data_IF_665178266933
#
_entry.id   IF_665178266933
#
_cell.length_a   1.000
_cell.length_b   1.000
_cell.length_c   1.000
_cell.angle_alpha   90.00
_cell.angle_beta   90.00
_cell.angle_gamma   90.00
#
_symmetry.space_group_name_H-M   'P 1'
#
loop_
_entity.id
_entity.type
_entity.pdbx_description
1 polymer ?
#
# COMPACT_ATOMS: atom_id res chain seq x y z
N UNK A 1 -28.50 13.07 42.28
CA UNK A 1 -29.55 13.69 40.99
C UNK A 1 -29.91 12.27 40.47
N UNK A 2 -31.03 11.73 40.81
CA UNK A 2 -31.52 10.96 39.94
C UNK A 2 -31.85 11.38 38.70
N UNK A 3 -31.15 10.60 37.76
CA UNK A 3 -31.48 10.54 36.51
C UNK A 3 -33.09 10.19 35.96
N UNK A 4 -34.24 10.78 35.33
CA UNK A 4 -35.26 10.05 35.09
C UNK A 4 -34.97 8.61 34.07
N UNK A 5 -35.62 7.42 34.43
CA UNK A 5 -35.67 6.64 34.20
C UNK A 5 -36.05 6.91 32.27
N UNK A 6 -36.87 7.48 31.89
CA UNK A 6 -37.42 8.26 30.91
C UNK A 6 -36.00 8.64 29.90
N UNK A 7 -35.61 9.19 30.70
CA UNK A 7 -34.01 9.49 29.51
C UNK A 7 -32.89 8.78 29.56
N UNK A 8 -32.93 7.75 30.55
CA UNK A 8 -32.08 6.74 30.03
C UNK A 8 -32.56 5.69 29.22
N UNK A 9 -33.81 5.55 29.16
CA UNK A 9 -34.12 5.01 27.85
C UNK A 9 -34.03 5.94 26.92
N UNK A 10 -34.20 6.64 26.58
CA UNK A 10 -33.95 7.49 25.15
C UNK A 10 -32.55 8.08 25.02
N UNK A 11 -31.46 7.48 25.90
CA UNK A 11 -30.43 7.45 25.25
C UNK A 11 -29.61 5.69 24.80
N UNK A 12 -30.30 5.03 25.00
CA UNK A 12 -30.20 3.70 24.73
C UNK A 12 -29.62 3.27 22.61
N UNK A 13 -30.44 4.35 22.69
CA UNK A 13 -29.98 4.20 20.60
C UNK A 13 -28.73 4.72 20.92
N UNK A 14 -28.37 6.28 21.19
CA UNK A 14 -27.05 5.71 21.42
C UNK A 14 -25.60 5.56 21.70
N UNK A 15 -25.97 4.04 22.61
CA UNK A 15 -24.97 3.78 22.83
C UNK A 15 -24.87 2.40 22.25
N UNK A 16 -26.09 2.12 21.51
CA UNK A 16 -25.91 0.60 20.49
C UNK A 16 -25.36 1.07 19.14
N UNK A 17 -24.59 2.16 18.95
CA UNK A 17 -23.73 2.12 17.45
C UNK A 17 -22.82 0.50 17.52
N UNK A 18 -23.33 -0.56 17.45
CA UNK A 18 -22.49 -1.48 16.61
C UNK A 18 -22.16 -1.11 15.43
N UNK A 19 -20.84 -0.60 15.51
CA UNK A 19 -20.31 -0.89 14.04
C UNK A 19 -20.58 -1.78 13.43
N UNK A 20 -21.19 -2.39 12.34
CA UNK A 20 -21.49 -3.40 11.71
C UNK A 20 -19.75 -3.78 10.87
N UNK A 21 -18.98 -4.47 11.52
CA UNK A 21 -17.81 -4.71 10.81
C UNK A 21 -17.97 -4.91 9.55
N UNK A 22 -17.14 -4.14 8.08
CA UNK A 22 -17.04 -4.83 6.93
C UNK A 22 -16.44 -5.88 7.18
N UNK A 23 -17.12 -6.83 5.85
CA UNK A 23 -16.47 -8.17 5.75
C UNK A 23 -17.06 -8.46 4.45
N UNK A 24 -16.51 -9.71 3.81
CA UNK A 24 -17.00 -10.98 2.47
C UNK A 24 -15.98 -10.88 1.43
N UNK A 25 -16.23 -11.60 0.20
CA UNK A 25 -15.14 -11.35 -0.61
C UNK A 25 -14.91 -10.40 -1.38
N UNK A 26 -13.71 -10.35 -2.11
CA UNK A 26 -13.18 -9.24 -2.87
C UNK A 26 -12.00 -9.82 -3.80
N UNK A 27 -11.72 -8.49 -4.04
CA UNK A 27 -10.87 -8.77 -5.50
C UNK A 27 -9.41 -7.75 -5.11
N UNK A 28 -8.52 -8.36 -5.62
CA UNK A 28 -6.97 -7.46 -5.20
C UNK A 28 -6.69 -7.21 -6.81
N UNK A 29 -5.92 -5.99 -6.98
CA UNK A 29 -5.14 -5.74 -7.80
C UNK A 29 -3.48 -5.29 -7.12
N UNK A 30 -2.59 -4.47 -7.56
CA UNK A 30 -1.75 -3.86 -7.31
C UNK A 30 -1.23 -2.60 -7.96
N UNK A 31 -0.63 -1.73 -7.00
CA UNK A 31 -0.08 -0.64 -7.51
C UNK A 31 0.73 0.12 -7.19
N UNK A 32 1.63 1.18 -7.64
CA UNK A 32 2.47 1.63 -6.55
C UNK A 32 2.64 3.74 -8.14
N UNK A 33 1.74 4.40 -7.53
CA UNK A 33 1.84 5.39 -8.45
C UNK A 33 2.44 6.58 -7.82
N UNK A 34 3.50 6.60 -7.09
CA UNK A 34 3.93 7.81 -5.96
C UNK A 34 2.69 8.91 -5.56
N UNK A 35 1.36 9.24 -5.64
CA UNK A 35 0.51 10.06 -5.21
C UNK A 35 0.62 10.22 -3.96
N UNK A 36 0.67 11.42 -3.76
CA UNK A 36 -0.27 11.65 -2.29
C UNK A 36 -1.43 10.38 -1.83
N UNK A 37 -1.62 9.79 -1.10
CA UNK A 37 -2.82 9.21 -0.93
C UNK A 37 -4.22 10.04 -0.40
N UNK A 38 -5.07 9.33 -0.50
CA UNK A 38 -6.36 10.10 -0.34
C UNK A 38 -6.78 10.37 0.94
N UNK A 39 -6.73 9.38 2.08
CA UNK A 39 -7.06 9.52 3.47
C UNK A 39 -5.86 9.89 3.81
N UNK A 40 -4.37 10.96 2.91
CA UNK A 40 -3.98 11.68 3.37
C UNK A 40 -4.43 13.18 4.16
N UNK A 41 -5.63 13.32 3.50
CA UNK A 41 -6.30 15.00 3.38
C UNK A 41 -6.82 14.50 4.57
N UNK A 42 -6.82 16.36 5.37
CA UNK A 42 -7.75 16.31 6.77
C UNK A 42 -9.45 15.75 6.12
N UNK A 43 -10.23 15.87 7.50
CA UNK A 43 -11.46 15.43 7.54
C UNK A 43 -11.57 14.23 6.70
N UNK A 44 -11.30 13.38 6.19
CA UNK A 44 -11.55 11.56 5.51
C UNK A 44 -12.24 10.90 6.49
N UNK A 45 -11.54 11.04 7.76
CA UNK A 45 -12.34 10.22 8.47
C UNK A 45 -12.23 10.93 10.11
N UNK A 46 -13.15 9.99 10.71
CA UNK A 46 -12.64 10.37 12.36
C UNK A 46 -11.60 9.88 12.98
N UNK A 47 -10.93 10.30 13.51
CA UNK A 47 -9.39 9.92 13.57
C UNK A 47 -9.01 9.61 15.31
N UNK A 48 -8.30 9.38 15.88
CA UNK A 48 -8.14 8.95 17.40
C UNK A 48 -7.71 9.90 17.89
N UNK A 49 -7.42 10.39 19.40
CA UNK A 49 -6.65 11.21 20.16
C UNK A 49 -5.33 11.23 19.51
N UNK A 50 -4.59 12.30 19.37
CA UNK A 50 -3.40 12.31 18.42
C UNK A 50 -2.89 11.81 17.50
N UNK A 51 -4.18 11.29 16.75
CA UNK A 51 -3.64 10.83 15.39
C UNK A 51 -3.87 11.88 14.48
N UNK A 52 -3.21 11.59 13.48
CA UNK A 52 -3.49 12.62 12.16
C UNK A 52 -3.88 11.63 11.05
N UNK A 53 -3.97 12.54 9.37
CA UNK A 53 -4.26 11.70 8.09
C UNK A 53 -2.82 10.70 7.89
N UNK A 54 -2.97 10.00 7.30
CA UNK A 54 -1.81 9.31 6.34
C UNK A 54 -0.92 10.10 6.20
N UNK A 55 0.69 10.06 7.07
CA UNK A 55 1.34 10.62 6.37
C UNK A 55 2.22 10.34 5.14
N UNK A 56 2.49 11.72 4.57
CA UNK A 56 3.33 11.75 3.51
C UNK A 56 4.34 12.24 3.62
N UNK A 57 5.45 12.16 2.06
CA UNK A 57 7.14 12.70 2.43
C UNK A 57 7.10 12.97 1.23
N UNK A 58 8.06 14.23 1.26
CA UNK A 58 8.41 14.66 -0.01
C UNK A 58 9.50 13.93 -0.78
N UNK A 59 10.03 14.72 -2.39
CA UNK A 59 10.75 14.00 -3.39
C UNK A 59 12.29 13.42 -2.55
N UNK A 60 12.05 13.39 -1.29
CA UNK A 60 13.69 12.41 -1.11
C UNK A 60 13.29 11.65 0.43
N UNK A 61 11.41 11.38 0.37
CA UNK A 61 10.93 10.26 1.02
C UNK A 61 10.78 10.44 2.53
N UNK A 62 11.05 11.86 2.55
CA UNK A 62 11.42 12.67 4.11
C UNK A 62 10.25 13.03 4.36
N UNK A 63 9.68 12.48 5.55
CA UNK A 63 8.29 12.71 6.35
C UNK A 63 7.80 14.26 6.34
N UNK A 64 7.01 14.85 5.75
CA UNK A 64 5.97 16.20 5.30
C UNK A 64 5.35 16.23 6.53
N UNK A 65 5.93 17.30 7.96
CA UNK A 65 5.73 17.61 8.54
C UNK A 65 4.35 18.86 8.71
N UNK A 66 3.24 18.31 7.98
CA UNK A 66 2.37 19.44 7.79
C UNK A 66 1.16 19.15 8.71
N UNK A 67 0.91 19.67 9.76
CA UNK A 67 -0.14 19.25 10.52
C UNK A 67 -2.08 19.72 10.19
N UNK A 68 -1.65 20.71 8.88
CA UNK A 68 -2.85 21.15 8.22
C UNK A 68 -3.18 19.78 7.07
N UNK A 69 -1.95 18.99 6.60
CA UNK A 69 -2.50 18.08 5.62
C UNK A 69 -3.17 18.68 4.48
N UNK A 70 -2.49 19.73 3.75
CA UNK A 70 -2.78 20.51 2.74
C UNK A 70 -1.91 20.93 1.65
N UNK A 71 -0.73 20.06 1.88
CA UNK A 71 0.53 20.05 0.52
C UNK A 71 -0.54 19.25 -0.41
N UNK A 72 0.20 19.63 -1.63
CA UNK A 72 -0.42 19.31 -3.05
C UNK A 72 0.21 18.21 -3.14
N UNK A 73 -0.73 17.24 -3.79
CA UNK A 73 0.06 15.67 -4.18
C UNK A 73 0.88 15.87 -5.53
N UNK A 74 1.70 15.36 -5.84
CA UNK A 74 2.96 15.32 -6.79
C UNK A 74 2.11 15.08 -8.07
N UNK A 75 1.17 14.17 -7.97
CA UNK A 75 0.49 13.87 -8.89
C UNK A 75 -0.66 15.20 -9.63
N UNK A 76 -0.25 16.14 -8.94
CA UNK A 76 -1.20 17.21 -9.31
C UNK A 76 -0.23 18.90 -9.17
N UNK A 77 1.07 18.19 -9.56
CA UNK A 77 2.18 19.15 -9.31
C UNK A 77 2.49 19.40 -8.26
N UNK A 78 2.24 19.24 -7.00
CA UNK A 78 2.69 19.48 -5.94
C UNK A 78 4.09 18.48 -4.94
N UNK A 79 4.34 18.78 -3.82
CA UNK A 79 5.65 18.40 -3.12
C UNK A 79 5.02 16.97 -2.26
N UNK A 80 3.35 16.48 -2.03
CA UNK A 80 3.52 15.30 -1.21
C UNK A 80 3.28 14.12 -1.90
N UNK A 81 4.14 13.20 -1.33
CA UNK A 81 3.98 11.86 -1.98
C UNK A 81 3.60 10.82 -1.19
N UNK A 82 3.59 9.40 -1.46
CA UNK A 82 3.58 8.06 -0.62
C UNK A 82 4.57 7.92 -0.14
N UNK A 83 5.01 7.51 1.09
CA UNK A 83 6.01 7.48 1.28
C UNK A 83 6.23 5.92 1.31
N UNK A 84 7.93 5.98 1.11
CA UNK A 84 8.19 4.29 1.07
C UNK A 84 8.07 3.57 1.95
N UNK A 85 8.24 3.82 3.03
CA UNK A 85 7.58 3.30 4.46
C UNK A 85 6.37 2.22 4.69
N UNK A 86 5.49 3.08 3.74
CA UNK A 86 4.48 2.62 3.39
C UNK A 86 4.18 1.25 2.64
N UNK A 87 4.90 0.40 2.27
CA UNK A 87 5.29 -0.45 1.07
C UNK A 87 5.38 -1.86 2.18
N UNK A 88 4.41 -3.22 1.84
CA UNK A 88 4.71 -4.27 2.33
C UNK A 88 5.51 -4.81 2.67
N UNK A 89 5.60 -6.26 3.33
CA UNK A 89 6.49 -6.36 3.97
C UNK A 89 5.98 -8.01 4.80
N UNK A 90 6.76 -9.25 4.58
CA UNK A 90 6.40 -10.34 5.23
C UNK A 90 6.60 -10.66 6.88
N UNK A 91 5.51 -10.87 7.70
CA UNK A 91 5.99 -10.32 8.50
C UNK A 91 6.17 -12.23 9.20
N UNK A 92 5.76 -13.43 8.85
CA UNK A 92 6.56 -14.50 8.68
C UNK A 92 6.12 -15.12 7.54
N UNK A 93 6.00 -16.46 7.32
CA UNK A 93 6.10 -16.81 6.06
C UNK A 93 4.79 -17.08 5.41
N UNK A 94 3.09 -17.13 6.21
CA UNK A 94 2.05 -17.11 5.89
C UNK A 94 1.28 -15.84 6.86
N UNK A 95 1.95 -14.81 7.08
CA UNK A 95 1.50 -13.17 7.68
C UNK A 95 2.56 -12.21 6.51
N UNK A 96 1.68 -11.27 5.75
CA UNK A 96 2.17 -10.47 5.53
C UNK A 96 1.35 -9.09 5.93
N UNK A 97 2.07 -7.58 6.55
CA UNK A 97 1.73 -6.40 6.80
C UNK A 97 1.71 -5.32 5.06
N UNK A 98 0.57 -4.86 5.09
CA UNK A 98 1.12 -3.67 3.99
C UNK A 98 -0.40 -2.78 4.14
N UNK A 99 -0.47 -2.15 2.71
CA UNK A 99 -1.44 -0.78 2.25
C UNK A 99 -2.17 -0.88 0.96
N UNK A 100 -3.30 -0.35 1.20
CA UNK A 100 -4.02 -0.47 0.35
C UNK A 100 -4.86 0.59 -0.32
N UNK A 101 -5.24 0.86 -1.87
CA UNK A 101 -6.65 1.75 -1.98
C UNK A 101 -7.86 0.75 -1.43
N UNK A 102 -8.67 1.37 -1.07
CA UNK A 102 -10.32 0.30 -0.75
C UNK A 102 -11.47 1.31 -1.79
N UNK A 103 -12.07 -0.15 -1.60
CA UNK A 103 -13.41 0.57 -2.19
C UNK A 103 -14.30 -0.46 -1.55
N UNK A 104 -15.09 -0.42 -0.56
CA UNK A 104 -15.66 -1.26 0.23
C UNK A 104 -17.44 -0.85 0.11
N UNK A 105 -18.00 -2.09 0.22
CA UNK A 105 -19.40 -2.64 0.00
C UNK A 105 -20.15 -1.10 0.71
N UNK A 106 -21.20 -0.54 0.36
CA UNK A 106 -21.52 0.31 1.25
C UNK A 106 -21.24 1.41 2.30
N UNK A 107 -19.85 1.68 1.92
CA UNK A 107 -18.55 2.30 2.55
C UNK A 107 -18.63 3.93 1.51
N UNK A 108 -18.11 4.42 2.55
CA UNK A 108 -17.25 6.04 1.96
C UNK A 108 -15.76 5.96 2.53
N UNK A 109 -15.01 6.68 2.42
CA UNK A 109 -14.05 7.43 2.61
C UNK A 109 -13.82 7.25 4.19
N UNK A 110 -14.92 8.17 4.74
CA UNK A 110 -15.34 8.53 6.13
C UNK A 110 -15.80 6.72 6.67
N UNK A 111 -15.77 5.73 6.42
CA UNK A 111 -15.67 4.88 7.01
C UNK A 111 -14.46 3.48 6.61
N UNK A 112 -14.03 3.82 5.85
CA UNK A 112 -12.55 3.14 5.17
C UNK A 112 -11.21 4.24 5.38
N UNK A 113 -10.91 5.15 5.44
CA UNK A 113 -9.69 5.89 5.86
C UNK A 113 -9.25 5.43 6.92
N UNK A 114 -7.75 4.82 7.00
CA UNK A 114 -7.04 4.59 7.69
C UNK A 114 -7.63 3.21 8.97
N UNK A 115 -8.80 2.55 8.46
CA UNK A 115 -9.46 1.51 8.75
C UNK A 115 -7.99 -0.02 8.12
N UNK A 116 -8.28 -1.01 9.29
CA UNK A 116 -7.20 -2.27 8.46
C UNK A 116 -8.73 -3.36 8.51
N UNK A 117 -7.69 -4.22 7.47
CA UNK A 117 -8.45 -5.24 7.16
C UNK A 117 -7.71 -6.79 7.32
N UNK A 118 -7.89 -7.61 7.52
CA UNK A 118 -7.55 -8.64 6.82
C UNK A 118 -7.85 -9.54 6.30
N UNK A 119 -7.23 -9.50 5.09
CA UNK A 119 -6.93 -10.37 3.90
C UNK A 119 -6.72 -12.11 3.89
N UNK A 120 -7.59 -12.89 3.86
CA UNK A 120 -7.65 -14.18 3.50
C UNK A 120 -7.22 -14.46 2.12
N UNK A 121 -6.43 -15.10 1.58
CA UNK A 121 -6.16 -14.69 0.12
C UNK A 121 -7.21 -16.62 -0.05
N UNK A 122 -7.97 -16.74 -1.20
CA UNK A 122 -8.60 -17.62 -1.52
C UNK A 122 -8.18 -18.68 -3.27
N UNK A 123 -7.09 -17.88 -3.94
CA UNK A 123 -6.82 -18.37 -4.96
C UNK A 123 -5.18 -17.96 -4.81
N UNK A 124 -4.64 -18.12 -6.31
CA UNK A 124 -3.12 -18.45 -6.30
C UNK A 124 -2.52 -19.47 -5.58
N UNK A 125 -1.22 -19.27 -5.49
CA UNK A 125 -0.16 -20.13 -4.53
C UNK A 125 -0.40 -19.13 -2.87
N UNK A 126 -1.22 -18.24 -3.03
CA UNK A 126 -1.10 -17.75 -1.50
C UNK A 126 -2.40 -18.13 -1.06
N UNK A 127 -3.50 -18.74 -1.52
CA UNK A 127 -4.44 -19.29 -0.28
C UNK A 127 -3.72 -19.83 0.31
N UNK A 128 -4.66 -19.67 1.59
CA UNK A 128 -4.68 -19.96 2.97
C UNK A 128 -3.41 -18.91 3.72
N UNK A 129 -2.62 -17.82 3.37
CA UNK A 129 -1.87 -16.81 3.57
C UNK A 129 -2.58 -15.73 3.87
N UNK A 130 -2.53 -15.03 4.90
CA UNK A 130 -3.10 -13.66 5.33
C UNK A 130 -2.34 -12.46 5.28
N UNK A 131 -2.85 -11.57 4.91
CA UNK A 131 -2.24 -9.84 4.57
C UNK A 131 -3.21 -9.14 5.17
N UNK A 132 -2.55 -8.40 6.67
CA UNK A 132 -3.15 -6.98 6.94
C UNK A 132 -2.58 -5.69 6.26
N UNK A 133 -4.19 -4.93 5.72
CA UNK A 133 -3.58 -3.85 4.93
C UNK A 133 -4.58 -2.49 5.64
N UNK A 134 -3.38 -1.28 5.77
CA UNK A 134 -4.05 -0.27 6.38
C UNK A 134 -4.97 0.31 4.79
N UNK A 135 -6.03 0.71 5.05
CA UNK A 135 -6.64 1.24 3.83
C UNK A 135 -5.80 2.77 3.92
N UNK A 136 -5.30 3.25 2.89
CA UNK A 136 -4.40 4.47 2.84
C UNK A 136 -5.28 5.53 1.40
N UNK A 137 -5.64 4.76 0.69
CA UNK A 137 -6.22 5.62 -0.85
C UNK A 137 -7.68 5.14 -1.01
N UNK A 138 -8.67 5.94 -2.35
CA UNK A 138 -9.49 5.07 -2.28
C UNK A 138 -8.96 5.56 -4.44
N UNK A 139 -9.96 4.21 -5.29
CA UNK A 139 -9.55 4.86 -6.48
C UNK A 139 -11.06 4.87 -7.36
N UNK A 140 -11.23 5.59 -8.09
CA UNK A 140 -12.90 6.04 -8.68
C UNK A 140 -13.15 4.66 -9.37
N UNK A 141 -12.05 4.08 -10.04
CA UNK A 141 -12.18 2.83 -11.02
C UNK A 141 -12.18 1.71 -10.13
N UNK A 142 -12.08 1.41 -8.61
CA UNK A 142 -12.54 0.33 -8.29
C UNK A 142 -13.44 0.16 -8.13
N UNK A 143 -14.09 -1.26 -8.36
CA UNK A 143 -15.40 -2.52 -8.10
C UNK A 143 -15.34 -2.11 -6.52
N UNK A 144 -16.57 -2.63 -6.45
CA UNK A 144 -17.31 -3.48 -5.19
C UNK A 144 -16.08 -4.54 -4.62
N UNK A 145 -15.41 -3.93 -3.21
CA UNK A 145 -15.15 -4.63 -2.07
C UNK A 145 -13.44 -5.20 -3.32
N UNK A 146 -12.94 -4.08 -3.71
CA UNK A 146 -11.80 -4.29 -4.63
C UNK A 146 -10.50 -3.23 -3.47
N UNK A 147 -9.45 -4.28 -3.32
CA UNK A 147 -8.33 -4.04 -2.99
C UNK A 147 -7.61 -3.40 -3.90
N UNK A 148 -6.44 -2.74 -4.15
CA UNK A 148 -5.34 -2.61 -4.74
C UNK A 148 -4.38 -2.31 -3.77
N UNK A 149 -3.89 -3.50 -4.01
CA UNK A 149 -2.62 -3.58 -2.65
C UNK A 149 -1.38 -2.29 -2.98
N UNK A 150 -0.83 -1.57 -2.17
CA UNK A 150 0.45 -1.09 -2.71
C UNK A 150 1.22 -1.37 -2.70
N UNK A 151 2.28 -1.75 -4.05
CA UNK A 151 3.31 -2.55 -4.15
C UNK A 151 4.15 -1.90 -5.20
N UNK A 152 5.37 -1.58 -4.36
CA UNK A 152 6.28 -0.54 -5.43
C UNK A 152 7.01 -1.94 -6.49
N UNK A 153 6.41 -0.88 -7.84
CA UNK A 153 6.70 -1.70 -9.61
C UNK A 153 5.19 -2.35 -9.57
N UNK A 154 4.17 -2.21 -9.33
CA UNK A 154 2.86 -2.97 -9.09
C UNK A 154 2.33 -2.35 -10.49
N UNK A 155 2.64 -1.24 -11.11
CA UNK A 155 2.46 -0.59 -12.35
C UNK A 155 2.21 1.28 -11.43
N UNK A 156 1.74 1.92 -12.37
CA UNK A 156 1.53 3.33 -11.67
C UNK A 156 -0.03 3.57 -12.09
N UNK A 157 -0.58 3.02 -12.87
CA UNK A 157 -2.40 3.14 -13.14
C UNK A 157 -2.23 4.46 -14.28
N UNK A 158 -3.74 5.18 -13.35
CA UNK A 158 -3.72 6.46 -14.34
C UNK A 158 -3.02 7.40 -14.03
N UNK A 159 -2.58 7.62 -12.67
CA UNK A 159 -1.41 8.71 -12.78
C UNK A 159 0.10 8.13 -12.11
N UNK A 160 1.05 9.30 -12.52
CA UNK A 160 2.36 9.08 -12.36
C UNK A 160 2.68 9.83 -11.78
N UNK A 161 2.83 9.88 -10.19
CA UNK A 161 3.82 10.53 -9.61
C UNK A 161 5.47 10.01 -9.39
N UNK A 162 5.48 9.21 -9.76
CA UNK A 162 6.96 8.49 -9.60
C UNK A 162 7.62 9.07 -10.97
N UNK A 163 7.73 9.49 -11.56
CA UNK A 163 8.43 10.19 -12.97
C UNK A 163 8.79 11.99 -12.27
N UNK A 164 7.75 12.47 -11.28
CA UNK A 164 8.20 13.45 -10.63
C UNK A 164 8.88 13.31 -9.22
N UNK A 165 8.53 11.89 -8.45
CA UNK A 165 9.63 11.89 -7.30
C UNK A 165 10.74 11.19 -7.65
N UNK A 166 10.79 10.46 -8.77
CA UNK A 166 11.92 9.06 -8.30
C UNK A 166 12.70 9.20 -10.18
N UNK A 167 11.86 9.98 -11.07
CA UNK A 167 12.82 10.23 -12.64
C UNK A 167 12.12 8.66 -13.11
N UNK A 168 11.06 8.36 -12.73
CA UNK A 168 10.75 6.85 -13.04
C UNK A 168 10.31 6.93 -14.76
N UNK A 169 10.32 6.02 -15.59
CA UNK A 169 9.69 6.54 -16.95
C UNK A 169 8.09 6.61 -16.96
N UNK A 170 7.62 7.50 -18.10
CA UNK A 170 6.47 7.58 -18.25
C UNK A 170 5.41 6.90 -18.05
N UNK A 171 6.06 5.25 -18.24
CA UNK A 171 5.00 3.81 -17.77
C UNK A 171 4.82 3.65 -16.20
N UNK A 172 6.30 4.48 -15.63
CA UNK A 172 6.59 3.97 -14.17
C UNK A 172 7.79 2.78 -14.69
N UNK A 173 8.76 2.06 -14.06
CA UNK A 173 9.38 0.96 -13.95
C UNK A 173 9.17 -0.17 -14.74
N UNK A 174 7.85 -0.50 -15.37
CA UNK A 174 7.35 -1.47 -16.35
C UNK A 174 6.07 -0.98 -16.60
N UNK A 175 5.23 -2.47 -17.27
CA UNK A 175 3.77 -1.73 -17.46
C UNK A 175 3.20 -0.67 -16.78
N UNK A 176 2.31 0.08 -17.65
CA UNK A 176 2.12 1.32 -16.88
C UNK A 176 0.44 0.57 -15.71
N UNK A 177 0.06 -0.69 -16.40
CA UNK A 177 -0.62 -1.77 -15.56
C UNK A 177 -0.27 -3.03 -15.42
N UNK A 178 0.40 -3.60 -14.25
CA UNK A 178 0.82 -4.88 -13.40
C UNK A 178 1.98 -4.06 -13.24
N UNK A 179 2.71 -2.99 -13.78
CA UNK A 179 4.36 -2.58 -13.42
C UNK A 179 5.28 -4.01 -14.26
N UNK A 180 6.16 -4.09 -13.02
CA UNK A 180 7.39 -4.93 -13.38
C UNK A 180 6.87 -6.61 -13.71
N UNK A 181 7.66 -7.17 -14.49
CA UNK A 181 7.72 -8.26 -14.71
C UNK A 181 8.38 -9.56 -14.24
N UNK A 182 9.48 -8.75 -13.48
CA UNK A 182 10.44 -9.76 -12.78
C UNK A 182 11.00 -9.16 -11.59
N UNK A 183 11.77 -9.87 -10.86
CA UNK A 183 12.65 -9.61 -9.50
C UNK A 183 14.08 -8.95 -9.62
N UNK A 184 14.90 -9.21 -10.44
CA UNK A 184 15.51 -8.53 -11.07
C UNK A 184 15.19 -7.30 -11.64
N UNK A 185 14.27 -6.42 -11.84
CA UNK A 185 13.94 -5.23 -12.20
C UNK A 185 14.02 -3.92 -10.27
N UNK A 186 13.87 -5.08 -9.20
CA UNK A 186 14.03 -4.36 -8.44
C UNK A 186 15.18 -3.58 -8.09
N UNK A 187 16.10 -4.18 -8.46
CA UNK A 187 17.81 -3.68 -8.24
C UNK A 187 17.77 -1.86 -8.96
N UNK A 188 16.80 -2.28 -9.64
CA UNK A 188 17.01 -0.40 -10.28
C UNK A 188 16.01 0.53 -9.57
N UNK A 189 15.21 -0.05 -8.92
CA UNK A 189 14.25 1.01 -7.98
C UNK A 189 15.19 1.98 -7.28
N UNK A 190 14.50 3.00 -6.51
CA UNK A 190 14.80 3.42 -5.57
C UNK A 190 14.96 2.95 -4.05
N UNK A 191 16.44 3.10 -3.31
CA UNK A 191 16.92 2.26 -2.36
C UNK A 191 15.62 1.82 -1.40
N UNK A 192 15.07 2.59 -0.91
CA UNK A 192 13.85 2.57 -0.28
C UNK A 192 12.82 1.99 -0.62
N UNK A 193 12.32 1.89 -2.04
CA UNK A 193 11.22 0.84 -2.53
C UNK A 193 11.75 -0.80 -2.81
N UNK A 194 13.24 -0.75 -2.97
CA UNK A 194 13.49 -2.08 -3.88
C UNK A 194 12.82 -3.52 -1.91
N UNK A 195 13.00 -3.37 -1.08
CA UNK A 195 11.89 -4.04 -0.07
C UNK A 195 10.21 -4.08 -0.31
N UNK A 196 9.83 -3.05 -0.87
CA UNK A 196 8.39 -4.01 -1.31
C UNK A 196 8.56 -4.19 -2.92
N UNK A 197 9.44 -3.57 -3.67
CA UNK A 197 9.49 -4.31 -4.90
C UNK A 197 9.40 -6.20 -5.10
N UNK A 198 10.89 -6.60 -3.97
CA UNK A 198 11.44 -7.95 -3.77
C UNK A 198 9.98 -8.13 -2.85
N UNK A 199 9.53 -8.24 -2.26
CA UNK A 199 7.95 -8.53 -1.42
C UNK A 199 7.15 -8.96 -2.48
N UNK A 200 6.71 -8.82 -3.65
CA UNK A 200 6.11 -9.05 -4.53
C UNK A 200 6.19 -9.88 -4.88
N UNK A 201 7.75 -10.28 -5.30
CA UNK A 201 8.12 -11.77 -6.37
C UNK A 201 8.90 -12.81 -5.15
N UNK A 202 8.79 -12.46 -3.82
CA UNK A 202 9.38 -13.52 -2.50
C UNK A 202 8.17 -13.52 -1.76
N UNK A 203 7.18 -13.44 -1.06
CA UNK A 203 6.41 -13.18 -0.28
C UNK A 203 5.16 -13.87 -1.33
N UNK A 204 4.67 -12.59 -1.72
CA UNK A 204 3.71 -13.00 -2.89
C UNK A 204 3.49 -13.59 -4.06
N UNK A 205 5.03 -14.24 -4.03
CA UNK A 205 5.02 -15.10 -4.99
C UNK A 205 4.83 -14.97 -6.56
N UNK A 206 4.83 -13.48 -6.95
CA UNK A 206 4.33 -12.91 -8.08
C UNK A 206 3.16 -12.96 -8.27
N UNK A 207 1.86 -13.43 -7.25
CA UNK A 207 0.30 -13.20 -7.22
C UNK A 207 -0.37 -12.42 -8.62
N UNK A 208 -1.09 -12.94 -9.59
CA UNK A 208 -1.58 -12.12 -10.33
C UNK A 208 -3.10 -11.94 -9.89
N UNK A 209 -3.53 -10.73 -9.61
CA UNK A 209 -4.76 -10.55 -8.76
C UNK A 209 -5.39 -11.52 -7.69
N UNK A 210 -4.56 -12.23 -7.05
CA UNK A 210 -5.32 -12.85 -6.31
C UNK A 210 -6.84 -12.39 -5.76
N UNK A 211 -7.81 -13.44 -5.63
CA UNK A 211 -8.92 -12.88 -4.45
C UNK A 211 -8.67 -13.41 -3.11
N UNK A 212 -9.54 -12.53 -2.45
CA UNK A 212 -9.44 -12.92 -0.71
C UNK A 212 -11.35 -12.62 -0.01
N UNK A 213 -11.24 -13.56 1.25
CA UNK A 213 -12.43 -12.78 1.93
C UNK A 213 -11.25 -12.24 2.95
N UNK A 214 -11.93 -11.01 3.36
CA UNK A 214 -11.69 -9.89 3.59
C UNK A 214 -12.67 -9.77 5.11
N UNK A 215 -11.84 -9.49 6.38
CA UNK A 215 -12.90 -9.12 7.53
C UNK A 215 -12.01 -7.55 8.03
N UNK A 216 -12.52 -6.48 8.02
CA UNK A 216 -12.07 -5.37 9.27
C UNK A 216 -11.79 -5.38 10.76
N UNK A 217 -10.55 -5.38 10.97
CA UNK A 217 -9.82 -5.38 12.25
C UNK A 217 -9.53 -4.30 13.05
N UNK A 218 -8.82 -4.51 14.14
CA UNK A 218 -8.00 -3.39 14.66
C UNK A 218 -5.93 -3.73 14.12
N UNK A 219 -6.34 -2.02 13.74
CA UNK A 219 -5.07 -2.08 13.36
C UNK A 219 -3.89 -2.68 14.20
N UNK A 220 -2.86 -3.53 13.47
CA UNK A 220 -1.20 -3.37 13.65
C UNK A 220 -0.36 -2.33 14.20
N UNK A 221 -0.43 -1.95 15.29
CA UNK A 221 0.64 -0.95 15.59
C UNK A 221 1.39 -0.46 15.05
N UNK A 222 2.65 -1.35 14.06
CA UNK A 222 3.00 -1.49 13.56
C UNK A 222 2.72 -0.71 12.05
N UNK A 223 1.62 -1.17 11.63
CA UNK A 223 0.96 0.09 10.10
C UNK A 223 0.57 1.30 10.41
N UNK A 224 0.23 1.72 11.60
CA UNK A 224 -0.12 2.80 12.29
C UNK A 224 1.05 3.58 12.84
N UNK A 225 1.73 3.27 13.20
CA UNK A 225 3.28 3.56 13.49
C UNK A 225 3.57 4.41 12.21
N UNK A 226 3.70 3.74 11.15
CA UNK A 226 4.37 4.20 9.73
C UNK A 226 3.38 5.24 9.11
N UNK A 227 1.82 5.32 8.97
CA UNK A 227 1.40 6.32 8.64
C UNK A 227 0.93 7.34 9.51
N UNK A 228 1.33 7.22 10.89
CA UNK A 228 0.59 8.26 12.08
C UNK A 228 -0.68 8.05 12.11
N UNK A 229 -1.53 7.02 11.16
CA UNK A 229 -3.14 7.36 11.27
C UNK A 229 -4.01 6.22 11.79
N UNK A 230 -4.51 6.57 12.55
CA UNK A 230 -5.43 5.69 13.35
C UNK A 230 -6.44 5.88 13.83
N UNK A 231 -7.78 5.40 13.67
CA UNK A 231 -9.29 5.57 13.91
C UNK A 231 -9.95 5.90 15.19
N UNK A 232 -10.73 6.79 15.16
CA UNK A 232 -11.31 6.67 16.48
C UNK A 232 -12.20 5.37 17.28
N UNK A 233 -12.75 4.62 16.21
CA UNK A 233 -13.50 3.40 16.22
C UNK A 233 -12.28 2.31 16.03
N UNK A 234 -10.89 2.18 15.78
CA UNK A 234 -9.95 1.25 15.58
C UNK A 234 -9.88 0.49 17.05
N UNK A 235 -10.30 0.69 17.97
CA UNK A 235 -10.12 -0.32 19.48
C UNK A 235 -11.52 -0.91 19.77
N UNK A 236 -12.61 -0.55 19.07
CA UNK A 236 -13.92 -1.24 18.53
C UNK A 236 -14.02 -2.70 17.84
N UNK A 237 -12.82 -2.59 16.69
CA UNK A 237 -12.63 -3.94 15.84
C UNK A 237 -12.11 -4.77 16.59
N UNK A 238 -12.26 -6.10 15.68
CA UNK A 238 -11.24 -7.54 16.55
C UNK A 238 -10.47 -7.54 15.97
N UNK A 239 -9.21 -8.20 17.07
CA UNK A 239 -7.95 -8.18 17.12
C UNK A 239 -8.04 -9.07 15.34
N UNK A 240 -6.75 -9.23 14.81
CA UNK A 240 -6.40 -9.60 14.08
C UNK A 240 -5.89 -10.90 14.12
N UNK A 241 -6.37 -11.39 13.51
CA UNK A 241 -5.51 -13.39 13.41
C UNK A 241 -4.31 -13.06 12.93
N UNK A 242 -3.38 -12.86 14.33
CA UNK A 242 -1.75 -13.00 13.78
C UNK A 242 -1.14 -14.12 13.36
N UNK A 243 -2.16 -15.39 13.61
CA UNK A 243 -1.06 -16.80 13.72
C UNK A 243 -0.64 -16.61 12.18
N UNK A 244 -1.05 -16.07 11.08
CA UNK A 244 -0.88 -16.61 10.11
C UNK A 244 -1.21 -17.60 9.10
N UNK A 245 -1.46 -18.81 9.97
CA UNK A 245 -2.47 -19.93 9.25
C UNK A 245 -3.96 -19.51 9.14
N UNK A 246 -4.70 -19.56 8.42
CA UNK A 246 -5.94 -20.04 7.94
C UNK A 246 -5.89 -21.63 8.54
N UNK A 247 -6.05 -21.56 9.47
CA UNK A 247 -7.07 -23.38 10.32
C UNK A 247 -8.05 -23.31 9.52
N UNK A 248 -8.30 -24.33 8.45
CA UNK A 248 -9.16 -24.78 7.75
C UNK A 248 -9.67 -25.28 9.04
N UNK A 249 -10.92 -24.59 9.13
CA UNK A 249 -11.63 -24.90 10.25
C UNK A 249 -11.88 -26.85 9.99
N UNK A 250 -12.08 -27.55 10.67
CA UNK A 250 -12.53 -29.43 9.89
C UNK A 250 -13.76 -29.23 9.41
N UNK A 251 -13.79 -29.76 8.14
CA UNK A 251 -15.12 -30.66 8.20
C UNK A 251 -14.96 -31.41 8.71
N UNK A 252 -16.16 -31.91 9.54
CA UNK A 252 -16.49 -32.68 10.05
C UNK A 252 -16.79 -33.91 9.76
N UNK A 253 -15.94 -34.60 10.02
CA UNK A 253 -15.44 -36.07 8.71
C UNK A 253 -16.77 -37.03 9.63
N UNK A 254 -17.61 -36.98 9.56
CA UNK A 254 -18.84 -37.99 10.52
C UNK A 254 -18.21 -39.50 9.78
N UNK A 255 -17.71 -40.03 11.07
CA UNK A 255 -17.13 -41.61 11.26
C UNK A 255 -18.44 -42.32 11.04
N UNK A 256 -18.42 -42.81 10.28
CA UNK A 256 -19.20 -44.19 10.25
C UNK A 256 -18.51 -45.13 10.93
N UNK A 257 -18.84 -45.96 11.70
CA UNK A 257 -18.04 -47.39 12.51
C UNK A 257 -18.25 -48.68 11.44
N UNK A 258 -17.06 -48.47 10.68
CA UNK A 258 -16.90 -49.79 10.15
C UNK A 258 -16.78 -50.92 10.77
N UNK A 259 -17.04 -52.04 11.11
CA UNK A 259 -16.75 -53.11 11.97
C UNK A 259 -15.62 -54.28 11.35
N UNK A 260 -15.25 -54.45 12.66
CA UNK A 260 -13.95 -55.01 13.27
C UNK A 260 -13.88 -56.70 12.29
N UNK A 261 -13.05 -56.95 11.68
CA UNK A 261 -12.17 -58.16 11.19
C UNK A 261 -10.95 -58.44 11.37
N UNK A 262 -10.64 -59.28 12.28
CA UNK A 262 -9.18 -59.45 13.05
C UNK A 262 -8.36 -60.34 12.32
N UNK A 263 -6.96 -59.48 12.05
CA UNK A 263 -5.82 -61.04 11.75
C UNK A 263 -4.52 -60.48 12.33
N UNK A 264 -4.12 -61.61 13.02
CA UNK A 264 -2.82 -61.26 14.15
C UNK A 264 -1.58 -61.10 13.24
N UNK A 265 -0.37 -60.64 13.74
CA UNK A 265 0.39 -60.12 13.29
C UNK A 265 1.78 -61.25 13.15
N UNK A 266 2.44 -60.82 12.35
CA UNK A 266 4.65 -61.89 12.30
C UNK A 266 5.33 -60.71 12.36
N UNK A 267 6.24 -60.94 13.28
CA UNK A 267 7.64 -60.14 13.39
C UNK A 267 8.34 -60.42 12.73
N UNK A 268 9.41 -59.66 12.10
CA UNK A 268 10.74 -59.83 12.57
C UNK A 268 11.71 -58.13 12.65
N UNK A 269 12.31 -57.58 13.26
CA UNK A 269 13.64 -57.80 13.76
C UNK A 269 14.67 -57.18 12.54
N UNK A 270 15.10 -56.11 13.33
CA UNK A 270 16.79 -54.97 13.27
C UNK A 270 17.47 -55.96 12.76
N UNK A 271 18.28 -55.31 11.60
CA UNK A 271 20.11 -55.12 11.91
C UNK A 271 20.69 -53.96 10.86
N UNK A 272 21.06 -52.99 11.04
CA UNK A 272 22.30 -52.20 11.26
C UNK A 272 23.15 -51.80 10.17
N UNK A 273 23.48 -51.12 9.82
CA UNK A 273 24.77 -50.29 9.57
C UNK A 273 26.05 -50.87 9.03
N UNK A 274 26.16 -50.14 7.72
CA UNK A 274 27.33 -50.11 7.15
C UNK A 274 27.82 -48.45 6.43
N UNK A 275 28.92 -47.54 7.27
CA UNK A 275 29.35 -46.39 6.45
C UNK A 275 30.51 -46.49 6.39
N UNK A 276 30.89 -46.24 5.04
CA UNK A 276 32.19 -45.40 4.75
C UNK A 276 32.21 -44.60 4.02
N UNK A 277 33.14 -43.34 3.46
CA UNK A 277 33.23 -42.77 2.41
C UNK A 277 33.66 -42.84 1.24
N UNK A 278 33.85 -42.13 -0.05
CA UNK A 278 34.65 -41.17 -0.59
C UNK A 278 35.16 -40.17 -0.65
N UNK A 279 36.15 -39.39 -0.34
CA UNK A 279 36.65 -38.46 -0.53
C UNK A 279 37.20 -37.45 -1.67
N UNK A 280 37.26 -36.21 -1.78
CA UNK A 280 38.02 -35.02 -2.52
C UNK A 280 38.91 -35.20 -4.01
N UNK A 281 39.30 -34.53 -4.33
CA UNK A 281 39.90 -33.86 -4.77
C UNK A 281 40.09 -32.96 -5.81
N UNK A 282 39.99 -31.66 -5.38
CA UNK A 282 41.02 -30.97 -6.39
C UNK A 282 41.00 -30.07 -7.79
N UNK A 283 40.64 -29.02 -7.72
CA UNK A 283 41.13 -27.67 -8.71
C UNK A 283 42.98 -27.92 -8.96
N UNK A 284 43.26 -27.03 -9.53
CA UNK A 284 43.47 -25.65 -10.26
C UNK A 284 43.43 -25.28 -12.25
N UNK A 285 43.52 -24.35 -12.87
CA UNK A 285 43.85 -23.01 -13.37
C UNK A 285 43.49 -21.98 -13.66
N UNK A 286 43.81 -20.65 -13.31
CA UNK A 286 43.89 -19.44 -14.01
C UNK A 286 44.22 -19.59 -14.86
N UNK A 287 44.19 -18.53 -15.96
CA UNK A 287 44.35 -17.28 -16.80
C UNK A 287 43.97 -16.29 -16.99
N UNK A 288 44.70 -15.34 -16.40
CA UNK A 288 44.85 -13.65 -17.07
C UNK A 288 46.26 -13.32 -16.91
N UNK A 289 46.56 -12.96 -18.06
CA UNK A 289 46.84 -11.47 -17.95
C UNK A 289 46.81 -10.88 -19.62
N UNK A 290 46.46 -9.60 -20.00
CA UNK A 290 47.24 -8.08 -19.49
C UNK A 290 46.57 -6.98 -19.95
N UNK A 291 46.90 -5.64 -19.41
CA UNK A 291 47.13 -4.70 -19.35
C UNK A 291 47.25 -3.93 -20.25
N UNK A 292 46.44 -2.41 -21.07
CA UNK A 292 47.61 -1.63 -21.03
C UNK A 292 46.81 0.42 -21.51
N UNK A 293 47.24 0.87 -21.21
CA UNK A 293 46.47 2.10 -21.30
C UNK A 293 47.10 3.03 -22.57
N UNK A 294 46.53 4.02 -23.16
CA UNK A 294 47.24 5.26 -23.46
C UNK A 294 46.92 6.49 -24.12
N UNK A 295 45.93 7.26 -23.75
CA UNK A 295 46.09 9.09 -23.87
C UNK A 295 45.71 9.13 -26.08
N UNK A 296 44.90 9.99 -26.01
CA UNK A 296 44.89 11.32 -26.13
C UNK A 296 44.08 12.16 -27.36
N UNK A 297 43.78 13.67 -27.03
CA UNK A 297 43.92 14.32 -28.10
C UNK A 297 41.71 14.26 -28.80
N UNK A 298 41.31 15.54 -28.00
CA UNK A 298 40.91 16.77 -28.79
C UNK A 298 40.50 16.99 -29.95
N UNK A 299 39.15 17.38 -29.82
CA UNK A 299 38.43 18.22 -30.77
C UNK A 299 37.08 19.13 -30.46
N UNK A 300 37.31 20.39 -30.47
CA UNK A 300 35.64 21.35 -30.41
C UNK A 300 36.52 21.92 -31.22
N UNK A 301 34.74 22.57 -32.38
CA UNK A 301 34.94 24.08 -32.39
C UNK A 301 33.50 24.62 -31.98
N UNK A 302 33.94 25.80 -31.18
CA UNK A 302 33.42 27.28 -31.74
C UNK A 302 32.46 27.49 -31.79
N UNK A 303 32.12 28.92 -30.83
CA UNK A 303 31.52 29.75 -30.86
C UNK A 303 31.09 30.22 -32.34
N UNK A 304 29.90 31.13 -32.68
CA UNK A 304 30.27 32.18 -33.42
C UNK A 304 28.77 32.98 -33.19
N UNK A 305 28.98 34.13 -32.65
CA UNK A 305 27.66 35.18 -32.02
C UNK A 305 27.68 36.10 -33.67
N UNK A 306 26.48 36.25 -33.26
CA UNK A 306 25.93 37.08 -34.41
C UNK A 306 25.22 38.10 -33.28
N UNK A 307 25.30 39.37 -33.09
CA UNK A 307 24.19 40.28 -32.96
C UNK A 307 24.31 41.61 -34.13
N UNK A 308 23.09 41.75 -33.91
CA UNK A 308 22.52 42.87 -35.08
C UNK A 308 21.08 43.38 -34.38
N UNK A 309 21.05 44.69 -33.78
CA UNK A 309 20.89 45.32 -33.20
C UNK A 309 19.66 45.86 -34.36
N UNK A 310 18.27 46.62 -34.23
CA UNK A 310 17.28 47.47 -34.67
C UNK A 310 15.93 47.67 -33.87
N UNK A 311 14.61 48.60 -33.94
CA UNK A 311 14.90 49.39 -33.13
C UNK A 311 13.50 49.87 -33.30
N UNK A 312 12.78 50.38 -32.26
CA UNK A 312 11.53 50.92 -32.04
C UNK A 312 10.47 50.40 -32.24
N UNK A 313 8.82 50.73 -31.56
CA UNK A 313 8.61 52.00 -31.00
C UNK A 313 7.90 51.53 -29.46
N UNK A 314 7.45 52.23 -28.90
CA UNK A 314 6.49 52.55 -27.90
C UNK A 314 4.97 52.52 -28.65
N UNK A 315 3.82 51.99 -27.81
CA UNK A 315 2.50 52.69 -27.61
C UNK A 315 2.09 52.06 -26.38
N UNK A 316 1.61 52.70 -25.17
CA UNK A 316 1.02 52.30 -23.79
C UNK A 316 -0.78 52.32 -24.12
N UNK A 317 -0.93 51.54 -23.30
CA UNK A 317 -2.36 51.59 -23.30
C UNK A 317 -2.27 51.32 -21.04
N UNK A 318 -3.14 52.49 -20.56
CA UNK A 318 -3.48 52.14 -19.41
C UNK A 318 -4.70 51.54 -18.87
N UNK A 319 -4.52 50.95 -18.13
CA UNK A 319 -5.98 49.76 -16.89
C UNK A 319 -5.64 51.16 -16.53
N UNK A 320 -7.04 51.46 -15.33
CA UNK A 320 -7.44 52.39 -14.54
C UNK A 320 -8.07 51.54 -13.23
N UNK A 321 -7.86 51.77 -12.32
CA UNK A 321 -8.08 50.87 -10.87
C UNK A 321 -9.32 51.56 -10.33
N UNK A 322 -9.66 51.42 -9.65
CA UNK A 322 -10.80 51.81 -8.25
C UNK A 322 -12.16 52.18 -8.90
N UNK A 323 -13.29 51.97 -7.73
CA UNK A 323 -13.95 51.81 -6.55
C UNK A 323 -14.94 51.76 -5.94
N UNK A 324 -15.18 50.98 -5.06
CA UNK A 324 -15.54 51.11 -4.29
C UNK A 324 -17.39 50.65 -3.62
N UNK A 325 -17.76 49.90 -3.14
CA UNK A 325 -19.02 49.89 -2.02
C UNK A 325 -20.45 50.08 -2.20
N UNK A 326 -21.36 49.40 -1.88
CA UNK A 326 -22.56 49.18 -1.21
C UNK A 326 -22.96 48.25 0.15
N UNK A 327 -23.10 48.72 0.91
CA UNK A 327 -24.03 47.45 2.00
C UNK A 327 -25.31 46.90 1.71
N UNK A 328 -25.29 46.33 2.93
CA UNK A 328 -26.43 45.65 3.65
C UNK A 328 -27.57 44.07 3.10
N UNK A 329 -27.74 43.73 4.02
CA UNK A 329 -29.01 42.71 4.29
C UNK A 329 -29.43 41.07 4.10
N UNK A 330 -29.31 40.24 4.25
CA UNK A 330 -29.79 39.49 5.39
C UNK A 330 -30.46 38.29 4.39
N UNK A 331 -31.13 37.36 5.41
CA UNK A 331 -31.71 36.31 5.04
C UNK A 331 -31.32 34.46 4.47
N UNK A 332 -31.36 33.74 5.56
CA UNK A 332 -31.56 32.91 5.69
C UNK A 332 -32.13 31.84 4.27
N UNK A 333 -31.58 30.39 4.38
CA UNK A 333 -32.57 29.08 3.91
C UNK A 333 -31.35 28.16 4.31
N UNK A 334 -32.20 27.22 5.04
CA UNK A 334 -32.29 25.89 5.33
C UNK A 334 -33.11 25.07 4.56
N UNK A 335 -32.91 23.98 4.00
CA UNK A 335 -33.92 22.83 3.69
C UNK A 335 -34.52 22.91 2.31
N UNK A 336 -33.93 22.12 1.72
CA UNK A 336 -34.29 20.70 1.56
C UNK A 336 -32.95 19.42 0.96
#
# INVERSE_FOLDING_TARGET
>A
MQLPIKTLIALLPFFLQVSAQASGSGTTIRYWDCCKPSCAWSGKAALASGSGPVGTCDVKDSPLSDPTANAVSGCNSGTAYMCSDQSPYAVSDDLAYGYAAVNIAGGSEASWCCACYELTFISTALAGKKMIVQATNTGGDLGSNQFDLAIPGGGVGIFNGCTTEFGAPSSGWGAQYGGVSAASSCSTFPAALQPGCNFRFNWFDGADNPTVDFKQVECPAALTKSTGCKRADDSSMPAPDASGSGSASPEELVVTPAKISSVAPTSVSSSSVVVVPSSAKSSPAAVVPTSASSSKASSAPAVTSHSSATKSAKTSVAAPHSTAASTDDDETCDAE
#
